data_IF_349740790931
#
_entry.id   IF_349740790931
#
_cell.length_a   1.000
_cell.length_b   1.000
_cell.length_c   1.000
_cell.angle_alpha   90.00
_cell.angle_beta   90.00
_cell.angle_gamma   90.00
#
_symmetry.space_group_name_H-M   'P 1'
#
loop_
_entity.id
_entity.type
_entity.pdbx_description
1 polymer ?
#
# COMPACT_ATOMS: atom_id res chain seq x y z
N UNK A 1 -41.99 10.81 -16.82
CA UNK A 1 -40.76 9.61 -16.35
C UNK A 1 -40.71 9.57 -14.65
N UNK A 2 -41.51 8.53 -14.43
CA UNK A 2 -42.04 8.82 -13.19
C UNK A 2 -40.82 8.62 -12.18
N UNK A 3 -41.32 9.39 -11.14
CA UNK A 3 -40.09 10.03 -9.92
C UNK A 3 -40.53 9.20 -8.98
N UNK A 4 -39.55 8.31 -8.61
CA UNK A 4 -39.44 7.36 -7.84
C UNK A 4 -39.62 7.63 -6.18
N UNK A 5 -40.82 7.81 -5.50
CA UNK A 5 -41.40 8.39 -4.69
C UNK A 5 -41.19 7.34 -3.58
N UNK A 6 -40.16 7.27 -2.83
CA UNK A 6 -39.97 5.82 -1.49
C UNK A 6 -40.70 6.51 -0.73
N UNK A 7 -41.82 5.91 -0.20
CA UNK A 7 -42.83 6.41 1.34
C UNK A 7 -42.20 5.69 2.41
N UNK A 8 -41.67 6.59 3.29
CA UNK A 8 -40.78 6.74 4.74
C UNK A 8 -41.72 5.81 4.83
N UNK A 9 -42.00 4.62 5.77
CA UNK A 9 -42.73 3.89 6.13
C UNK A 9 -42.54 4.45 8.15
N UNK A 10 -43.95 4.62 8.47
CA UNK A 10 -44.15 4.85 9.72
C UNK A 10 -42.85 4.27 11.12
N UNK A 11 -42.17 4.81 11.66
CA UNK A 11 -42.04 4.49 13.24
C UNK A 11 -41.84 2.90 13.28
N UNK A 12 -40.70 2.61 13.91
CA UNK A 12 -39.73 1.41 14.15
C UNK A 12 -40.11 1.97 15.87
N UNK A 13 -39.84 1.17 16.97
CA UNK A 13 -40.12 1.50 18.30
C UNK A 13 -39.08 2.01 18.72
N UNK A 14 -39.25 3.00 20.05
CA UNK A 14 -38.21 3.87 20.79
C UNK A 14 -37.14 3.20 21.05
N UNK A 15 -37.32 1.94 21.01
CA UNK A 15 -36.53 1.22 21.78
C UNK A 15 -35.24 0.80 20.76
N UNK A 16 -35.52 0.92 19.86
CA UNK A 16 -34.23 0.23 18.70
C UNK A 16 -33.04 1.45 18.20
N UNK A 17 -33.15 2.69 18.41
CA UNK A 17 -32.43 4.02 18.84
C UNK A 17 -31.15 3.60 19.54
N UNK A 18 -31.47 3.24 20.90
CA UNK A 18 -31.06 2.76 22.02
C UNK A 18 -29.38 1.83 21.84
N UNK A 19 -28.72 1.63 20.34
CA UNK A 19 -27.61 1.39 20.30
C UNK A 19 -26.65 2.44 19.95
N UNK A 20 -26.06 2.82 21.22
CA UNK A 20 -24.83 4.02 20.99
C UNK A 20 -23.79 3.59 20.02
N UNK A 21 -23.70 4.57 18.88
CA UNK A 21 -22.46 4.19 18.41
C UNK A 21 -21.54 3.50 18.66
N UNK A 22 -20.73 2.49 18.36
CA UNK A 22 -19.68 1.38 18.52
C UNK A 22 -18.19 3.01 18.84
N UNK A 23 -18.26 2.74 19.77
CA UNK A 23 -17.10 3.96 20.62
C UNK A 23 -15.73 4.07 19.45
N UNK A 24 -15.44 4.87 19.11
CA UNK A 24 -14.21 4.99 17.87
C UNK A 24 -12.86 4.50 18.60
N UNK A 25 -13.06 3.52 18.05
CA UNK A 25 -11.38 2.47 18.46
C UNK A 25 -10.19 3.67 17.97
N UNK A 26 -9.74 3.82 19.16
CA UNK A 26 -8.44 4.78 18.88
C UNK A 26 -7.44 4.46 17.67
N UNK A 27 -7.69 4.85 16.48
CA UNK A 27 -7.24 4.24 15.16
C UNK A 27 -5.32 3.83 15.80
N UNK A 28 -5.16 2.80 16.02
CA UNK A 28 -3.61 2.43 15.81
C UNK A 28 -3.09 2.90 14.54
N UNK A 29 -1.57 3.38 15.41
CA UNK A 29 -0.72 3.56 14.15
C UNK A 29 -0.41 2.58 13.12
N UNK A 30 -1.08 2.48 11.91
CA UNK A 30 -0.71 1.71 10.62
C UNK A 30 0.44 1.69 10.66
N UNK A 31 1.67 0.24 10.53
CA UNK A 31 2.67 0.25 10.11
C UNK A 31 2.71 1.15 8.55
N UNK A 32 3.95 2.10 8.62
CA UNK A 32 3.90 2.53 7.44
C UNK A 32 4.16 1.39 5.68
N UNK A 33 3.02 1.67 5.28
CA UNK A 33 3.41 0.27 4.24
C UNK A 33 3.42 1.39 2.92
N UNK A 34 4.37 0.88 1.86
CA UNK A 34 4.41 1.43 0.56
C UNK A 34 4.15 0.72 -0.45
N UNK A 35 3.22 0.97 -1.26
CA UNK A 35 3.04 0.47 -2.72
C UNK A 35 4.13 0.92 -4.11
N UNK A 36 4.59 0.18 -4.36
CA UNK A 36 5.41 0.87 -5.57
C UNK A 36 4.95 -0.21 -6.78
N UNK A 37 5.23 0.47 -7.78
CA UNK A 37 4.96 0.60 -9.43
C UNK A 37 6.22 -0.26 -9.48
N UNK A 38 6.35 -0.85 -10.46
CA UNK A 38 7.16 -1.40 -10.81
C UNK A 38 7.44 -2.36 -12.16
N UNK A 39 8.82 -2.22 -13.21
CA UNK A 39 8.92 -2.91 -14.62
C UNK A 39 9.85 -3.16 -14.88
N UNK A 40 10.08 -4.29 -15.29
CA UNK A 40 11.23 -5.06 -15.45
C UNK A 40 11.67 -4.10 -16.72
N UNK A 41 12.70 -3.44 -18.05
CA UNK A 41 13.03 -3.19 -19.28
C UNK A 41 12.01 -3.99 -20.33
N UNK A 42 12.01 -5.35 -20.35
CA UNK A 42 10.95 -6.11 -21.02
C UNK A 42 9.56 -5.79 -21.08
N UNK A 43 8.90 -5.00 -19.95
CA UNK A 43 7.78 -4.90 -19.49
C UNK A 43 7.44 -3.55 -19.79
N UNK A 44 5.96 -3.70 -20.76
CA UNK A 44 5.25 -2.41 -21.24
C UNK A 44 4.57 -1.50 -20.00
N UNK A 45 3.86 -2.57 -19.31
CA UNK A 45 3.07 -2.10 -17.84
C UNK A 45 3.33 -2.18 -16.29
N UNK A 46 3.17 -1.70 -15.81
CA UNK A 46 3.66 -1.75 -14.10
C UNK A 46 2.87 -2.71 -13.48
N UNK A 47 3.75 -2.66 -12.98
CA UNK A 47 2.86 -4.08 -11.51
C UNK A 47 3.41 -3.93 -10.87
N UNK A 48 2.02 -3.63 -9.39
CA UNK A 48 2.20 -3.71 -8.26
C UNK A 48 2.98 -4.55 -7.07
N UNK A 49 3.97 -3.82 -6.42
CA UNK A 49 5.04 -4.73 -5.16
C UNK A 49 4.64 -3.45 -3.75
N UNK A 50 3.89 -4.46 -3.01
CA UNK A 50 3.63 -3.68 -1.40
C UNK A 50 4.43 -3.91 -0.71
N UNK A 51 5.54 -2.97 0.05
CA UNK A 51 6.34 -3.03 1.19
C UNK A 51 5.76 -3.49 2.65
N UNK A 52 6.33 -4.33 3.34
CA UNK A 52 5.93 -4.16 4.54
C UNK A 52 6.58 -3.46 5.71
N UNK A 53 7.69 -3.20 4.99
CA UNK A 53 8.62 -2.44 5.89
C UNK A 53 9.23 -1.40 4.84
N UNK A 54 9.44 0.26 4.72
CA UNK A 54 9.73 0.63 3.83
C UNK A 54 11.45 0.76 3.88
N UNK A 55 11.72 -0.62 3.80
CA UNK A 55 13.64 -0.20 4.38
C UNK A 55 14.14 -0.79 2.70
N UNK A 56 15.63 -0.77 2.42
CA UNK A 56 16.26 -1.57 0.97
C UNK A 56 16.17 -3.11 1.29
N UNK A 57 16.13 -3.80 2.51
CA UNK A 57 16.05 -4.99 2.91
C UNK A 57 14.57 -5.48 2.55
N UNK A 58 12.84 -4.25 3.18
CA UNK A 58 12.16 -4.57 2.87
C UNK A 58 11.92 -4.30 1.24
N UNK A 59 12.61 -4.27 0.53
CA UNK A 59 12.30 -3.59 -1.16
C UNK A 59 13.12 -4.60 -1.83
N UNK A 60 14.10 -5.55 -1.10
CA UNK A 60 14.81 -6.65 -1.78
C UNK A 60 14.47 -7.75 -1.48
N UNK A 61 13.31 -7.98 -0.08
CA UNK A 61 12.70 -9.44 0.54
C UNK A 61 11.21 -9.10 -0.70
N UNK A 62 10.85 -8.29 -1.38
CA UNK A 62 9.50 -7.96 -1.90
C UNK A 62 9.98 -8.34 -3.18
N UNK A 63 10.83 -8.11 -4.10
CA UNK A 63 11.59 -8.50 -4.96
C UNK A 63 11.91 -9.70 -5.21
N UNK A 64 12.77 -10.48 -4.37
CA UNK A 64 12.58 -11.79 -3.94
C UNK A 64 11.61 -12.50 -4.05
N UNK A 65 10.47 -12.43 -3.25
CA UNK A 65 9.18 -12.84 -3.32
C UNK A 65 8.83 -12.94 -4.74
N UNK A 66 8.09 -11.75 -5.15
CA UNK A 66 7.57 -11.41 -6.37
C UNK A 66 8.14 -12.16 -7.39
N UNK A 67 9.72 -12.61 -7.86
CA UNK A 67 10.01 -12.56 -8.85
C UNK A 67 11.24 -14.04 -8.93
N UNK A 68 10.90 -14.35 -8.12
CA UNK A 68 11.78 -15.62 -7.52
C UNK A 68 12.89 -15.72 -7.64
N UNK A 69 13.61 -13.99 -7.49
CA UNK A 69 15.17 -13.82 -7.65
C UNK A 69 15.41 -14.13 -6.15
N UNK A 70 16.54 -15.43 -5.79
CA UNK A 70 16.98 -15.54 -4.81
C UNK A 70 18.12 -14.17 -4.19
N UNK A 71 17.85 -13.64 -2.86
CA UNK A 71 18.17 -11.92 -1.97
C UNK A 71 19.85 -12.37 -2.16
N UNK A 72 20.62 -13.13 -2.40
CA UNK A 72 22.19 -12.99 -2.13
C UNK A 72 22.55 -12.98 -3.97
N UNK A 73 21.65 -12.78 -4.70
CA UNK A 73 21.49 -12.60 -5.95
C UNK A 73 21.34 -11.22 -6.78
N UNK A 74 20.58 -10.43 -5.56
CA UNK A 74 20.44 -8.87 -5.60
C UNK A 74 21.88 -8.45 -4.64
N UNK A 75 22.06 -7.96 -6.29
CA UNK A 75 23.40 -6.72 -5.95
C UNK A 75 22.68 -5.68 -5.11
N UNK A 76 23.46 -4.28 -6.04
CA UNK A 76 23.44 -3.30 -5.69
C UNK A 76 22.02 -2.73 -6.29
N UNK A 77 21.66 -2.27 -4.98
CA UNK A 77 20.32 -1.27 -5.33
C UNK A 77 20.80 0.52 -6.13
N UNK A 78 20.36 0.94 -7.05
CA UNK A 78 20.84 2.63 -7.60
C UNK A 78 19.48 2.84 -8.14
N UNK A 79 19.55 4.33 -7.28
CA UNK A 79 18.52 5.42 -7.94
C UNK A 79 18.85 6.02 -8.86
N UNK A 80 17.92 6.37 -9.93
CA UNK A 80 18.38 6.93 -11.21
C UNK A 80 17.93 7.96 -10.69
N UNK A 81 18.08 9.74 -10.96
CA UNK A 81 18.17 10.56 -10.65
C UNK A 81 17.56 11.32 -12.38
N UNK A 82 16.68 12.76 -11.90
CA UNK A 82 16.29 13.30 -13.02
C UNK A 82 17.48 13.45 -14.28
N UNK A 83 18.15 13.80 -13.63
CA UNK A 83 19.61 14.32 -14.49
C UNK A 83 20.66 12.78 -14.95
N UNK A 84 19.66 11.70 -14.33
CA UNK A 84 20.76 10.78 -15.19
C UNK A 84 21.98 10.23 -14.31
N UNK A 85 22.23 10.68 -13.24
CA UNK A 85 23.02 10.22 -12.22
C UNK A 85 22.27 8.95 -11.32
N UNK A 86 23.14 7.92 -11.42
CA UNK A 86 23.25 6.80 -10.78
C UNK A 86 23.49 6.37 -9.02
N UNK A 87 22.38 6.88 -7.85
CA UNK A 87 23.06 6.93 -6.77
C UNK A 87 22.76 5.18 -5.92
N UNK A 88 23.89 4.95 -5.49
CA UNK A 88 24.30 3.49 -4.42
C UNK A 88 23.11 4.12 -3.24
N UNK A 89 22.05 2.93 -3.90
CA UNK A 89 21.20 3.26 -2.24
C UNK A 89 21.75 2.24 -0.95
N UNK A 90 22.77 2.94 -0.28
CA UNK A 90 22.47 1.66 1.07
C UNK A 90 22.49 2.55 2.38
N UNK A 91 22.83 2.04 4.00
CA UNK A 91 22.91 2.15 5.04
C UNK A 91 23.83 2.85 5.56
N UNK A 92 24.89 3.17 5.17
CA UNK A 92 26.09 3.63 5.46
C UNK A 92 26.24 4.99 5.59
N UNK A 93 25.15 6.22 5.11
CA UNK A 93 25.40 7.34 4.98
C UNK A 93 24.62 7.86 6.48
N UNK A 94 25.00 8.39 7.40
CA UNK A 94 24.77 9.14 8.35
C UNK A 94 24.97 10.58 8.47
#
# INVERSE_FOLDING_TARGET
GEGSNLKRAPYGSEEDFSIAPAAKLTRLEEPKRVLLYVRKESEEVFDALMLKTPSLKGLMEAISDKYDVPHDKIGKIFKKCKKGILVNMDDNIV
#
